data_IF_705900487968
#
_entry.id   IF_705900487968
#
_cell.length_a   1.000
_cell.length_b   1.000
_cell.length_c   1.000
_cell.angle_alpha   90.00
_cell.angle_beta   90.00
_cell.angle_gamma   90.00
#
_symmetry.space_group_name_H-M   'P 1'
#
loop_
_entity.id
_entity.type
_entity.pdbx_description
1 polymer ?
#
# COMPACT_ATOMS: atom_id res chain seq x y z
N UNK A 1 23.10 19.38 -1.14
CA UNK A 1 22.02 17.59 -0.67
C UNK A 1 22.31 17.46 0.06
N UNK A 2 21.82 16.29 0.75
CA UNK A 2 21.70 15.17 1.92
C UNK A 2 21.73 14.27 1.06
N UNK A 3 22.32 12.88 1.48
CA UNK A 3 21.87 11.37 1.53
C UNK A 3 20.65 10.88 2.36
N UNK A 4 19.64 10.26 2.42
CA UNK A 4 18.72 9.66 3.01
C UNK A 4 18.62 8.08 2.39
N UNK A 5 18.99 7.32 4.25
CA UNK A 5 18.87 5.88 3.44
C UNK A 5 17.60 5.54 4.19
N UNK A 6 16.78 4.63 3.10
CA UNK A 6 15.38 4.08 3.42
C UNK A 6 15.74 2.81 3.44
N UNK A 7 15.23 2.33 4.69
CA UNK A 7 15.00 0.38 4.29
C UNK A 7 13.64 0.28 4.31
N UNK A 8 13.49 -0.87 3.28
CA UNK A 8 12.17 -0.71 3.22
C UNK A 8 11.89 -2.26 2.46
N UNK A 9 11.08 -2.91 2.44
CA UNK A 9 10.71 -4.47 2.21
C UNK A 9 10.25 -4.24 0.43
N UNK A 10 9.56 -2.73 0.04
CA UNK A 10 9.16 -2.71 -1.39
C UNK A 10 9.99 -1.72 -2.11
N UNK A 11 10.81 -1.56 -3.35
CA UNK A 11 10.85 -0.39 -4.01
C UNK A 11 9.58 0.00 -5.46
N UNK A 12 10.27 0.89 -5.78
CA UNK A 12 9.37 1.31 -7.49
C UNK A 12 10.11 0.51 -8.28
N UNK A 13 8.61 0.05 -9.17
CA UNK A 13 8.80 -1.19 -10.04
C UNK A 13 8.41 -2.36 -9.40
N UNK A 14 8.86 -2.89 -8.03
CA UNK A 14 8.48 -4.07 -7.79
C UNK A 14 6.61 -4.39 -7.78
N UNK A 15 6.48 -5.53 -8.29
CA UNK A 15 5.58 -6.19 -7.82
C UNK A 15 4.77 -7.20 -6.75
N UNK A 16 3.71 -6.60 -6.02
CA UNK A 16 3.58 -6.77 -4.57
C UNK A 16 1.94 -7.50 -5.49
N UNK A 17 1.48 -7.93 -3.83
CA UNK A 17 0.10 -7.97 -3.87
C UNK A 17 -0.87 -8.13 -2.90
N UNK A 18 -2.31 -7.58 -3.31
CA UNK A 18 -2.84 -6.86 -2.51
C UNK A 18 -4.18 -7.15 -2.45
N UNK A 19 -4.65 -7.60 -1.27
CA UNK A 19 -6.25 -8.41 -0.44
C UNK A 19 -7.25 -7.34 -0.46
N UNK A 20 -8.23 -7.53 -1.81
CA UNK A 20 -9.48 -6.30 -1.98
C UNK A 20 -10.72 -7.08 -1.19
N UNK A 21 -11.15 -6.22 -0.43
CA UNK A 21 -12.70 -6.83 -0.47
C UNK A 21 -13.80 -5.62 -0.77
N UNK A 22 -14.91 -6.43 -1.33
CA UNK A 22 -15.87 -5.72 -1.75
C UNK A 22 -17.18 -6.67 -1.70
N UNK A 23 -18.49 -5.81 -1.69
CA UNK A 23 -19.72 -6.59 -1.49
C UNK A 23 -20.02 -7.20 -2.17
N UNK A 24 -20.76 -8.48 -2.08
CA UNK A 24 -20.60 -9.09 -2.80
C UNK A 24 -22.16 -9.03 -3.91
N UNK A 25 -22.80 -8.27 -3.34
CA UNK A 25 -24.04 -7.12 -3.30
C UNK A 25 -25.12 -8.19 -3.18
N UNK A 26 -25.09 -9.22 -2.87
CA UNK A 26 -26.46 -10.08 -1.88
C UNK A 26 -26.33 -10.02 -0.28
N UNK A 27 -26.99 -9.34 0.34
CA UNK A 27 -26.98 -9.59 2.02
C UNK A 27 -25.65 -8.38 2.05
N UNK A 28 -24.75 -9.14 3.22
CA UNK A 28 -24.12 -8.62 3.85
C UNK A 28 -22.67 -9.54 3.30
N UNK A 29 -22.46 -10.13 2.21
CA UNK A 29 -21.36 -11.16 1.87
C UNK A 29 -20.39 -10.22 1.45
N UNK A 30 -19.37 -11.04 1.74
CA UNK A 30 -18.54 -10.33 1.14
C UNK A 30 -16.92 -11.07 -0.03
N UNK A 31 -16.94 -10.55 -0.67
CA UNK A 31 -16.05 -11.09 -2.08
C UNK A 31 -14.48 -10.67 -1.66
N UNK A 32 -13.64 -11.22 -1.67
CA UNK A 32 -12.51 -11.24 -1.24
C UNK A 32 -11.16 -11.30 -2.36
N UNK A 33 -10.54 -10.76 -3.10
CA UNK A 33 -9.53 -10.99 -4.50
C UNK A 33 -8.24 -10.64 -4.40
N UNK A 34 -7.26 -11.54 -4.61
CA UNK A 34 -5.94 -10.67 -4.54
C UNK A 34 -5.82 -10.51 -6.03
N UNK A 35 -4.92 -9.31 -6.39
CA UNK A 35 -4.36 -8.37 -7.05
C UNK A 35 -3.08 -8.30 -7.69
N UNK A 36 -2.29 -8.00 -8.33
CA UNK A 36 -0.70 -8.07 -8.80
C UNK A 36 -1.10 -6.39 -8.93
N UNK A 37 -0.27 -5.69 -8.25
CA UNK A 37 -0.05 -4.21 -8.31
C UNK A 37 1.73 -3.82 -8.57
N UNK A 38 1.72 -2.76 -8.72
CA UNK A 38 3.19 -2.62 -8.94
C UNK A 38 3.91 -1.01 -8.19
N UNK A 39 4.59 -1.29 -7.20
CA UNK A 39 5.18 0.06 -6.68
C UNK A 39 5.28 1.04 -7.26
N UNK A 40 4.31 2.57 -7.46
CA UNK A 40 4.62 3.27 -8.54
C UNK A 40 5.01 4.57 -8.18
N UNK A 41 5.00 4.90 -6.07
CA UNK A 41 5.48 5.71 -5.37
C UNK A 41 5.84 5.42 -3.85
N UNK A 42 6.75 6.04 -3.66
CA UNK A 42 7.59 5.33 -2.05
C UNK A 42 7.33 6.75 -1.55
N UNK A 43 6.86 6.77 -0.14
CA UNK A 43 6.32 8.14 0.53
C UNK A 43 7.29 7.99 1.74
N UNK A 44 8.19 8.86 2.15
CA UNK A 44 8.87 9.11 3.13
C UNK A 44 8.42 10.10 3.89
N UNK A 45 7.18 9.79 5.12
CA UNK A 45 6.55 10.70 5.81
C UNK A 45 7.03 10.54 7.19
N UNK A 46 8.37 10.94 8.15
CA UNK A 46 8.78 11.08 9.16
C UNK A 46 7.60 11.60 10.51
N UNK A 47 6.94 12.78 10.06
CA UNK A 47 5.92 13.64 11.10
C UNK A 47 4.29 12.37 10.67
N UNK A 48 4.34 12.05 9.54
CA UNK A 48 2.86 11.37 9.80
C UNK A 48 2.34 10.40 10.50
N UNK A 49 1.17 10.49 11.29
CA UNK A 49 0.57 9.84 12.56
C UNK A 49 2.02 9.39 13.39
N UNK A 50 2.76 10.14 13.51
CA UNK A 50 3.71 10.33 14.95
C UNK A 50 4.64 9.19 14.68
N UNK A 51 4.72 8.48 13.59
CA UNK A 51 5.76 7.20 13.45
C UNK A 51 6.98 7.92 11.96
N UNK A 52 7.50 7.89 11.67
CA UNK A 52 8.88 7.51 11.17
C UNK A 52 8.38 6.12 9.64
N UNK A 53 7.51 6.57 9.05
CA UNK A 53 6.77 5.70 8.19
C UNK A 53 7.13 6.14 6.72
N UNK A 54 7.59 4.81 5.94
CA UNK A 54 7.56 4.57 4.53
C UNK A 54 5.95 4.09 4.24
N UNK A 55 5.76 4.69 3.00
CA UNK A 55 4.19 4.16 2.79
C UNK A 55 4.37 4.04 1.59
N UNK A 56 3.24 3.50 0.58
CA UNK A 56 3.84 3.03 -0.76
C UNK A 56 2.52 3.55 -1.48
N UNK A 57 2.39 3.76 -2.66
CA UNK A 57 1.28 3.85 -3.81
C UNK A 57 2.16 2.83 -4.43
N UNK A 58 0.66 1.65 -4.25
CA UNK A 58 0.55 0.69 -5.65
C UNK A 58 -0.88 1.17 -6.68
N UNK A 59 0.14 0.40 -7.90
CA UNK A 59 -1.13 0.59 -8.76
C UNK A 59 -1.51 -0.64 -9.26
N UNK A 60 -3.02 -0.55 -9.48
CA UNK A 60 -3.13 -1.98 -10.46
C UNK A 60 -3.32 -1.46 -11.62
N UNK A 61 -2.64 -2.12 -12.32
CA UNK A 61 -2.38 -2.27 -14.13
C UNK A 61 -3.35 -2.29 -14.96
N UNK A 62 -4.17 -3.29 -14.33
CA UNK A 62 -5.30 -3.51 -15.30
C UNK A 62 -6.47 -2.31 -14.75
N UNK A 63 -6.80 -1.82 -14.00
CA UNK A 63 -8.08 -0.89 -13.76
C UNK A 63 -7.38 0.78 -13.71
N UNK A 64 -6.00 0.37 -13.33
CA UNK A 64 -4.91 2.07 -13.09
C UNK A 64 -5.78 2.69 -11.94
N UNK A 65 -6.27 2.12 -10.93
CA UNK A 65 -6.65 2.20 -9.92
C UNK A 65 -4.92 2.57 -8.83
N UNK A 66 -5.00 3.05 -8.04
CA UNK A 66 -4.14 3.43 -6.73
C UNK A 66 -4.52 3.07 -5.51
N UNK A 67 -3.84 2.37 -4.47
CA UNK A 67 -3.83 1.93 -3.15
C UNK A 67 -2.89 2.10 -2.45
N UNK A 68 -2.63 3.31 -1.78
CA UNK A 68 -1.89 3.90 -0.70
C UNK A 68 -1.84 3.54 1.08
N UNK A 69 -0.80 2.72 1.48
CA UNK A 69 -0.63 2.28 2.35
C UNK A 69 0.97 1.73 3.10
N UNK A 70 0.92 1.49 4.67
CA UNK A 70 2.22 0.90 4.66
C UNK A 70 2.22 -0.54 4.24
N UNK A 71 3.18 -0.67 4.39
CA UNK A 71 4.30 -2.33 3.89
C UNK A 71 3.20 -3.59 4.27
N UNK A 72 2.27 -3.45 5.47
CA UNK A 72 1.44 -4.30 5.86
C UNK A 72 0.55 -4.90 5.12
N UNK A 73 -0.01 -3.83 4.44
CA UNK A 73 -1.29 -3.94 3.25
C UNK A 73 -0.35 -4.52 1.91
N UNK A 74 0.71 -4.73 1.71
CA UNK A 74 0.94 -5.64 0.19
C UNK A 74 2.15 -6.43 0.96
N UNK A 75 1.28 -7.55 0.06
CA UNK A 75 2.41 -9.53 -0.35
C UNK A 75 3.41 -9.35 -1.19
N UNK A 76 4.80 -9.86 -1.00
CA UNK A 76 5.51 -10.35 -1.63
C UNK A 76 5.15 -10.88 -2.59
N UNK A 77 4.54 -12.21 -2.49
CA UNK A 77 3.83 -13.15 -3.23
C UNK A 77 2.97 -13.32 -3.17
N UNK A 78 2.26 -14.21 -4.53
CA UNK A 78 0.87 -14.34 -4.54
C UNK A 78 0.39 -15.50 -3.17
N UNK A 79 1.43 -15.99 -3.10
CA UNK A 79 1.12 -17.20 -2.13
C UNK A 79 0.39 -16.70 -0.86
N UNK A 80 1.50 -15.61 -0.16
CA UNK A 80 1.10 -14.74 0.93
C UNK A 80 0.03 -14.20 0.90
N UNK A 81 -0.39 -13.52 -0.51
CA UNK A 81 -1.82 -13.01 -0.37
C UNK A 81 -2.81 -13.84 -0.13
N UNK A 82 -2.76 -14.79 -0.98
CA UNK A 82 -3.44 -15.68 -1.24
C UNK A 82 -3.99 -16.68 0.45
N UNK A 83 -3.10 -16.54 1.34
CA UNK A 83 -3.64 -17.28 2.50
C UNK A 83 -3.95 -15.85 3.47
N UNK A 84 -3.56 -14.75 2.74
CA UNK A 84 -4.32 -13.87 4.17
C UNK A 84 -5.94 -13.64 3.03
N UNK A 85 -6.28 -14.02 2.43
CA UNK A 85 -7.84 -14.14 1.34
C UNK A 85 -8.24 -15.22 2.25
N UNK A 86 -7.72 -16.09 2.69
CA UNK A 86 -8.32 -17.23 3.21
C UNK A 86 -8.30 -17.04 4.72
N UNK A 87 -7.90 -16.12 5.43
CA UNK A 87 -7.93 -16.23 7.00
C UNK A 87 -8.78 -15.18 6.96
N UNK A 88 -9.08 -13.94 6.13
CA UNK A 88 -10.13 -12.90 5.92
C UNK A 88 -11.68 -13.63 6.16
N UNK A 89 -11.44 -14.00 4.52
CA UNK A 89 -12.64 -15.54 4.65
C UNK A 89 -13.21 -15.85 5.61
N UNK A 90 -12.44 -16.44 6.14
CA UNK A 90 -12.66 -17.82 7.41
C UNK A 90 -13.32 -16.76 8.51
N UNK A 91 -12.28 -15.39 8.84
CA UNK A 91 -12.32 -14.42 10.18
C UNK A 91 -14.02 -13.95 9.53
N UNK A 92 -14.37 -13.11 8.94
CA UNK A 92 -15.49 -12.10 8.09
C UNK A 92 -15.40 -12.65 7.19
N UNK A 93 -16.50 -13.88 6.97
CA UNK A 93 -17.57 -14.16 5.61
C UNK A 93 -18.64 -12.89 5.64
N UNK A 94 -19.02 -12.45 6.28
CA UNK A 94 -20.25 -11.53 6.33
C UNK A 94 -20.31 -10.04 7.35
N UNK A 95 -20.18 -8.99 6.70
CA UNK A 95 -19.56 -7.84 7.94
C UNK A 95 -21.10 -7.06 8.75
N UNK A 96 -20.98 -6.91 10.01
CA UNK A 96 -22.01 -7.03 10.93
C UNK A 96 -22.14 -5.56 11.44
N UNK A 97 -21.48 -5.35 10.77
CA UNK A 97 -21.39 -3.48 11.67
C UNK A 97 -21.59 -2.45 10.64
N UNK A 98 -21.89 -0.83 11.32
CA UNK A 98 -22.01 -0.28 10.30
C UNK A 98 -20.80 0.71 9.64
N UNK A 99 -19.65 0.03 10.57
CA UNK A 99 -18.19 0.44 9.74
C UNK A 99 -17.96 -0.29 8.32
N UNK A 100 -17.93 -1.56 8.48
CA UNK A 100 -18.04 -2.16 7.05
C UNK A 100 -19.07 -1.61 6.17
N UNK A 101 -20.11 -1.73 6.26
CA UNK A 101 -21.15 -1.39 5.50
C UNK A 101 -20.86 0.15 4.85
N UNK A 102 -20.36 0.96 5.36
CA UNK A 102 -19.88 1.91 5.11
C UNK A 102 -18.57 2.44 4.36
N UNK A 103 -17.65 1.37 4.74
CA UNK A 103 -16.51 1.32 4.24
C UNK A 103 -17.06 0.70 2.78
N UNK A 104 -17.80 0.36 2.42
CA UNK A 104 -17.58 -0.70 1.30
C UNK A 104 -18.82 -0.08 0.52
N UNK A 105 -19.48 0.95 0.68
CA UNK A 105 -20.09 2.01 -0.14
C UNK A 105 -19.32 2.82 -0.28
N UNK A 106 -18.24 3.31 0.20
CA UNK A 106 -17.46 4.29 0.20
C UNK A 106 -15.88 3.68 -1.19
N UNK A 107 -16.24 2.58 -1.14
CA UNK A 107 -14.77 1.72 -1.89
C UNK A 107 -15.42 0.78 -2.88
N UNK A 108 -16.70 0.83 -2.75
CA UNK A 108 -17.51 0.31 -4.13
C UNK A 108 -17.06 -0.45 -5.55
N UNK A 109 -16.48 0.66 -6.23
CA UNK A 109 -15.92 -0.01 -7.05
C UNK A 109 -14.04 -0.24 -6.76
N UNK A 110 -13.71 0.48 -6.02
CA UNK A 110 -11.50 0.16 -5.80
C UNK A 110 -11.65 -1.00 -5.06
N UNK A 111 -12.70 -1.33 -3.99
CA UNK A 111 -12.15 -2.65 -3.14
C UNK A 111 -11.94 -1.86 -1.95
N UNK A 112 -11.95 -2.38 -0.92
CA UNK A 112 -11.27 -2.37 0.47
C UNK A 112 -9.78 -3.04 0.43
N UNK A 113 -8.52 -2.13 0.86
CA UNK A 113 -7.19 -3.02 1.22
C UNK A 113 -7.25 -3.46 2.39
N UNK A 114 -7.03 -4.25 2.41
CA UNK A 114 -6.86 -5.35 3.83
C UNK A 114 -5.58 -5.86 4.01
N UNK A 115 -5.16 -5.52 5.01
CA UNK A 115 -3.23 -5.69 5.87
C UNK A 115 -3.23 -7.29 6.79
N UNK A 116 -2.24 -7.63 6.47
CA UNK A 116 -1.86 -8.95 7.59
C UNK A 116 -0.89 -8.68 8.19
N UNK A 117 -0.08 -8.84 9.59
CA UNK A 117 0.32 -8.52 10.64
C UNK A 117 1.91 -9.20 9.83
N UNK A 118 1.82 -10.67 9.25
CA UNK A 118 2.87 -11.26 8.86
C UNK A 118 3.42 -11.22 8.00
N UNK A 119 3.17 -10.14 6.80
CA UNK A 119 3.71 -10.18 5.56
C UNK A 119 5.20 -9.83 5.62
N UNK A 120 5.58 -9.42 6.26
CA UNK A 120 7.06 -8.70 6.19
C UNK A 120 8.10 -9.48 7.26
N UNK A 121 8.83 -10.05 7.51
CA UNK A 121 9.99 -10.38 8.45
C UNK A 121 11.32 -9.33 8.06
N UNK A 122 12.06 -8.32 9.05
CA UNK A 122 12.94 -7.89 8.99
C UNK A 122 14.06 -8.21 7.81
N UNK A 123 14.23 -9.25 7.65
CA UNK A 123 15.09 -9.77 7.00
C UNK A 123 14.64 -9.50 5.04
N UNK A 124 13.74 -9.11 5.11
CA UNK A 124 13.01 -8.63 3.81
C UNK A 124 13.12 -7.36 3.36
N UNK A 125 13.78 -6.38 4.41
CA UNK A 125 14.00 -5.18 4.01
C UNK A 125 15.68 -4.98 3.17
N UNK A 126 16.15 -4.06 2.33
CA UNK A 126 16.73 -3.50 1.43
C UNK A 126 16.77 -2.21 1.42
N UNK A 127 18.00 -1.78 1.63
CA UNK A 127 18.56 -0.42 1.90
C UNK A 127 18.22 0.67 0.25
N UNK A 128 17.94 1.67 0.39
CA UNK A 128 18.26 2.41 -0.97
C UNK A 128 18.31 3.58 -0.14
N UNK A 129 19.50 4.39 -1.25
CA UNK A 129 19.92 5.47 -0.77
C UNK A 129 19.27 6.94 -1.42
N UNK A 130 18.61 7.46 -1.69
CA UNK A 130 18.70 8.89 -2.44
C UNK A 130 18.69 10.33 -1.94
N UNK A 131 19.10 11.32 -2.48
CA UNK A 131 19.39 12.54 -2.23
C UNK A 131 18.70 13.36 -2.65
N UNK A 132 18.50 14.08 -1.21
CA UNK A 132 17.25 14.98 -0.97
C UNK A 132 17.93 16.35 -0.81
N UNK A 133 17.32 17.62 -1.55
CA UNK A 133 17.53 18.78 -0.27
C UNK A 133 17.51 18.98 1.20
N UNK A 134 18.79 19.78 1.74
CA UNK A 134 19.07 19.69 3.19
C UNK A 134 17.91 20.15 4.11
N UNK A 135 16.94 20.47 3.43
CA UNK A 135 16.05 21.22 4.30
C UNK A 135 14.55 20.16 4.19
N UNK A 136 14.85 19.17 3.21
CA UNK A 136 13.15 18.35 3.55
C UNK A 136 13.54 17.14 4.75
N UNK A 137 12.40 17.23 5.20
CA UNK A 137 11.80 16.07 6.13
C UNK A 137 11.02 15.01 5.43
N UNK A 138 10.06 14.95 4.66
CA UNK A 138 9.29 14.45 4.11
C UNK A 138 9.39 14.61 2.26
N UNK A 139 9.44 13.35 1.75
CA UNK A 139 9.56 13.57 0.33
C UNK A 139 8.88 12.30 -0.59
N UNK A 140 8.70 12.35 -1.48
CA UNK A 140 8.41 11.20 -2.37
C UNK A 140 9.23 10.84 -3.49
N UNK A 141 8.97 9.40 -3.59
CA UNK A 141 10.22 9.33 -4.93
C UNK A 141 8.87 8.76 -5.43
N UNK A 142 9.20 8.78 -7.21
CA UNK A 142 8.90 7.97 -8.25
C UNK A 142 9.34 7.92 -9.70
N UNK A 143 9.02 7.37 -10.69
CA UNK A 143 9.87 7.58 -11.85
C UNK A 143 9.02 8.74 -13.01
N UNK A 144 10.33 8.62 -13.87
CA UNK A 144 9.56 10.09 -14.33
C UNK A 144 9.16 9.30 -15.76
N UNK A 145 8.80 10.21 -16.70
CA UNK A 145 8.54 9.17 -18.28
C UNK A 145 9.80 8.35 -18.71
N UNK A 146 10.98 8.79 -18.48
CA UNK A 146 12.34 7.94 -19.35
C UNK A 146 12.25 6.73 -18.13
N UNK A 147 11.69 6.82 -17.07
CA UNK A 147 12.38 5.99 -16.07
C UNK A 147 13.30 6.11 -14.89
N UNK A 148 13.78 7.65 -15.27
CA UNK A 148 14.67 8.08 -13.83
C UNK A 148 14.04 7.89 -12.60
N UNK A 149 14.45 8.16 -11.36
CA UNK A 149 14.07 7.97 -10.39
C UNK A 149 13.97 9.54 -10.03
N UNK A 150 12.83 10.55 -9.31
CA UNK A 150 12.36 11.68 -9.20
C UNK A 150 11.98 12.02 -7.66
N UNK A 151 12.56 12.60 -6.98
CA UNK A 151 12.51 12.95 -5.82
C UNK A 151 11.66 14.16 -5.58
N UNK A 152 10.45 14.19 -4.87
CA UNK A 152 9.45 15.72 -4.97
C UNK A 152 9.45 16.24 -3.42
N UNK A 153 8.89 17.20 -3.15
CA UNK A 153 7.99 16.94 -1.64
C UNK A 153 7.03 17.13 -1.54
N UNK A 154 6.75 16.06 -0.47
CA UNK A 154 5.44 15.59 -0.05
C UNK A 154 4.71 16.65 0.51
N UNK A 155 3.05 16.78 -0.19
CA UNK A 155 2.23 17.49 0.25
C UNK A 155 1.68 17.07 1.26
N UNK A 156 1.94 17.53 2.87
CA UNK A 156 1.11 16.89 3.80
C UNK A 156 -0.17 17.28 3.99
N UNK A 157 -0.69 17.77 3.10
CA UNK A 157 -2.34 18.44 2.68
C UNK A 157 -3.21 16.68 2.45
N UNK A 158 -2.32 16.04 2.12
CA UNK A 158 -2.96 14.79 1.00
C UNK A 158 -3.15 13.80 1.75
N UNK A 159 -2.18 13.74 2.99
CA UNK A 159 -2.16 12.81 4.50
C UNK A 159 -3.35 13.32 5.68
N UNK A 160 -3.88 14.30 5.57
CA UNK A 160 -4.13 14.50 7.12
C UNK A 160 -6.15 14.33 6.32
#
# INVERSE_FOLDING_TARGET
MKKVKLSTPFWLGDTVYGVLAFSAGEGNKIKYVVKPMEITVVHYLPSACNYNRICFTATDNETGKEYFNTSEFFAKTKESAEELKKEWARQLPEWKDDYWKDMFEKHKNDGVLLGGRDFLAEEDKTEHEVEVEDDKTAFIISLDEDGNEIVRDADESEYL
#
